data_IF_794141903145
#
_entry.id   IF_794141903145
#
_cell.length_a   1.000
_cell.length_b   1.000
_cell.length_c   1.000
_cell.angle_alpha   90.00
_cell.angle_beta   90.00
_cell.angle_gamma   90.00
#
_symmetry.space_group_name_H-M   'P 1'
#
loop_
_entity.id
_entity.type
_entity.pdbx_description
1 polymer ?
#
# COMPACT_ATOMS: atom_id res chain seq x y z
N UNK A 1 10.08 10.51 -15.84
CA UNK A 1 10.19 9.47 -15.29
C UNK A 1 9.68 8.13 -15.73
N UNK A 2 10.45 7.29 -16.08
CA UNK A 2 9.89 5.58 -16.30
C UNK A 2 9.26 4.65 -15.46
N UNK A 3 9.91 4.87 -14.07
CA UNK A 3 9.78 4.36 -12.77
C UNK A 3 8.98 4.94 -11.56
N UNK A 4 8.03 4.19 -11.00
CA UNK A 4 7.67 4.41 -9.87
C UNK A 4 8.22 3.84 -8.46
N UNK A 5 8.58 4.84 -7.32
CA UNK A 5 9.71 4.41 -6.28
C UNK A 5 8.82 3.93 -5.29
N UNK A 6 9.25 2.73 -4.66
CA UNK A 6 8.39 2.53 -3.07
C UNK A 6 9.16 2.21 -2.54
N UNK A 7 9.01 3.18 -1.07
CA UNK A 7 9.80 2.97 0.30
C UNK A 7 8.82 2.98 1.14
N UNK A 8 8.92 1.46 1.89
CA UNK A 8 8.31 0.84 2.50
C UNK A 8 9.13 0.84 4.07
N UNK A 9 9.86 1.31 4.27
CA UNK A 9 10.71 1.21 5.55
C UNK A 9 11.90 0.28 5.61
N UNK A 10 11.90 -0.84 4.56
CA UNK A 10 12.79 -1.84 4.91
C UNK A 10 14.55 -1.87 4.85
N UNK A 11 14.74 -0.49 4.28
CA UNK A 11 16.08 0.39 4.23
C UNK A 11 15.98 -0.12 3.10
N UNK A 12 15.50 -0.25 1.67
CA UNK A 12 15.85 -0.59 0.45
C UNK A 12 14.46 -0.23 -0.38
N UNK A 13 14.91 0.22 -1.79
CA UNK A 13 13.52 0.74 -2.43
C UNK A 13 13.46 0.09 -3.30
N UNK A 14 12.02 -0.10 -3.68
CA UNK A 14 11.47 -0.97 -5.00
C UNK A 14 10.81 -0.11 -6.32
N UNK A 15 11.14 -0.76 -7.30
CA UNK A 15 10.96 0.27 -8.76
C UNK A 15 9.81 -0.50 -8.86
N UNK A 16 8.55 0.19 -10.05
CA UNK A 16 7.50 -0.26 -10.51
C UNK A 16 7.65 0.24 -11.74
N UNK A 17 7.55 -0.24 -13.14
CA UNK A 17 7.42 0.39 -14.25
C UNK A 17 6.20 1.59 -14.41
N UNK A 18 6.21 2.15 -15.07
CA UNK A 18 5.02 2.89 -14.80
C UNK A 18 4.15 3.13 -15.89
N UNK A 19 4.75 2.27 -17.14
CA UNK A 19 3.77 1.70 -18.28
C UNK A 19 3.13 0.52 -17.95
N UNK A 20 3.13 -0.69 -16.76
CA UNK A 20 2.63 -1.64 -16.62
C UNK A 20 0.86 -1.09 -15.92
N UNK A 21 1.18 0.28 -16.12
CA UNK A 21 -0.73 0.45 -15.59
C UNK A 21 -1.60 -0.30 -15.54
N UNK A 22 -1.86 -1.21 -16.17
CA UNK A 22 -2.92 -2.67 -16.50
C UNK A 22 -2.62 -3.72 -15.86
N UNK A 23 -3.15 -4.35 -14.70
CA UNK A 23 -3.98 -3.39 -13.83
C UNK A 23 -3.34 -2.54 -12.90
N UNK A 24 -4.26 -1.78 -12.45
CA UNK A 24 -3.93 -0.48 -10.97
C UNK A 24 -3.89 -1.87 -9.55
N UNK A 25 -2.98 -1.89 -9.13
CA UNK A 25 -2.90 -2.86 -8.25
C UNK A 25 -2.77 -1.70 -6.74
N UNK A 26 -2.99 -2.32 -5.61
CA UNK A 26 -1.93 -1.91 -4.44
C UNK A 26 -1.52 -2.64 -3.95
N UNK A 27 -1.02 -2.68 -2.60
CA UNK A 27 0.11 -3.50 -1.80
C UNK A 27 -0.53 -3.76 -0.40
N UNK A 28 -0.07 -4.93 0.10
CA UNK A 28 -0.14 -5.32 1.35
C UNK A 28 1.25 -5.75 1.71
N UNK A 29 1.96 -5.16 3.08
CA UNK A 29 3.28 -5.03 3.23
C UNK A 29 3.28 -6.25 4.47
N UNK A 30 3.98 -6.85 4.35
CA UNK A 30 4.15 -7.72 5.72
C UNK A 30 4.70 -6.81 6.82
N UNK A 31 4.94 -6.19 7.93
CA UNK A 31 6.14 -5.68 8.81
C UNK A 31 6.98 -6.65 9.27
N UNK A 32 6.47 -8.28 9.44
CA UNK A 32 7.71 -9.19 9.93
C UNK A 32 9.06 -9.58 8.66
N UNK A 33 8.72 -9.80 7.89
CA UNK A 33 9.24 -10.63 6.83
C UNK A 33 9.78 -9.51 5.39
N UNK A 34 8.62 -8.55 4.96
CA UNK A 34 9.04 -7.72 4.18
C UNK A 34 8.14 -8.03 2.56
N UNK A 35 7.28 -9.29 2.68
CA UNK A 35 6.64 -9.55 1.53
C UNK A 35 5.71 -8.82 1.08
N UNK A 36 5.64 -8.53 -0.08
CA UNK A 36 5.03 -7.56 -0.70
C UNK A 36 3.61 -8.33 -1.33
N UNK A 37 2.53 -8.26 -1.37
CA UNK A 37 1.74 -8.64 -1.91
C UNK A 37 0.68 -7.78 -2.57
N UNK A 38 0.21 -7.70 -4.10
CA UNK A 38 -0.34 -7.06 -5.22
C UNK A 38 -2.32 -7.65 -5.07
N UNK A 39 -2.72 -6.53 -4.76
CA UNK A 39 -4.29 -6.77 -4.87
C UNK A 39 -4.93 -5.62 -6.05
N UNK A 40 -6.06 -6.26 -6.08
CA UNK A 40 -7.08 -4.97 -7.08
C UNK A 40 -8.47 -5.22 -6.57
N UNK A 41 -8.99 -3.71 -6.08
CA UNK A 41 -10.26 -3.31 -5.53
C UNK A 41 -10.98 -2.60 -6.09
N UNK A 42 -12.35 -3.22 -6.97
CA UNK A 42 -13.48 -2.53 -7.42
C UNK A 42 -14.22 -1.21 -6.94
N UNK A 43 -13.94 -1.23 -5.52
CA UNK A 43 -14.60 -0.34 -4.96
C UNK A 43 -13.87 1.10 -4.74
N UNK A 44 -12.30 1.09 -5.01
CA UNK A 44 -11.50 2.26 -4.66
C UNK A 44 -11.92 3.37 -5.69
N UNK A 45 -11.81 3.48 -6.98
CA UNK A 45 -12.97 4.26 -8.05
C UNK A 45 -14.22 4.91 -7.09
N UNK A 46 -14.95 4.40 -6.98
CA UNK A 46 -16.25 4.66 -6.17
C UNK A 46 -15.85 5.43 -5.20
N UNK A 47 -15.12 4.66 -3.84
CA UNK A 47 -14.10 5.39 -2.75
C UNK A 47 -13.99 7.30 -3.10
N UNK A 48 -13.20 7.41 -4.06
CA UNK A 48 -12.09 8.07 -4.25
C UNK A 48 -13.10 9.66 -5.38
N UNK A 49 -14.14 9.16 -5.95
CA UNK A 49 -14.87 9.90 -6.52
C UNK A 49 -15.92 10.40 -5.38
N UNK A 50 -16.50 9.25 -4.58
CA UNK A 50 -17.11 10.12 -3.86
C UNK A 50 -16.71 11.27 -3.06
N UNK A 51 -15.18 10.93 -2.27
CA UNK A 51 -14.45 11.89 -1.36
C UNK A 51 -14.49 13.00 -1.91
N UNK A 52 -13.92 12.88 -3.30
CA UNK A 52 -13.74 14.20 -4.49
C UNK A 52 -14.82 15.40 -4.43
N UNK A 53 -15.86 14.30 -4.50
CA UNK A 53 -17.31 15.11 -5.02
C UNK A 53 -17.29 16.16 -3.33
N UNK A 54 -17.43 15.04 -2.38
CA UNK A 54 -18.16 15.51 -1.14
C UNK A 54 -17.50 17.24 -0.55
N UNK A 55 -15.72 16.93 -0.88
CA UNK A 55 -15.26 18.01 -0.68
C UNK A 55 -14.42 19.11 -1.47
N UNK A 56 -15.12 18.48 -2.45
CA UNK A 56 -14.69 19.31 -4.17
C UNK A 56 -13.74 19.70 -4.73
N UNK A 57 -12.95 18.62 -4.01
CA UNK A 57 -11.47 18.04 -4.49
C UNK A 57 -11.39 17.58 -5.73
N UNK A 58 -9.69 17.39 -6.89
CA UNK A 58 -9.83 17.28 -7.69
C UNK A 58 -8.73 15.99 -7.42
N UNK A 59 -8.67 14.82 -7.40
CA UNK A 59 -7.22 13.83 -7.45
C UNK A 59 -6.58 14.01 -8.47
N UNK A 60 -5.10 14.04 -8.09
CA UNK A 60 -4.36 13.97 -9.30
C UNK A 60 -3.56 12.27 -8.97
N UNK A 61 -3.76 11.29 -7.72
CA UNK A 61 -3.21 10.50 -7.76
C UNK A 61 -3.38 10.55 -6.29
N UNK A 62 -3.82 8.50 -6.11
CA UNK A 62 -4.25 7.90 -5.35
C UNK A 62 -3.19 6.49 -4.61
N UNK A 63 -2.78 6.26 -3.67
CA UNK A 63 -2.14 5.50 -3.19
C UNK A 63 -2.59 4.81 -1.71
N UNK A 64 -3.13 2.82 -1.82
CA UNK A 64 -3.05 2.49 -0.81
C UNK A 64 -2.20 1.42 -0.77
N UNK A 65 -1.86 1.27 0.82
CA UNK A 65 -1.16 0.17 1.13
C UNK A 65 -1.61 -0.06 2.38
N UNK A 66 -1.19 -2.07 3.04
CA UNK A 66 -1.97 -1.99 4.03
C UNK A 66 -0.92 -2.77 4.52
N UNK A 67 -0.66 -2.61 5.76
CA UNK A 67 0.86 -2.93 6.91
C UNK A 67 0.51 -4.17 7.55
N UNK A 68 1.07 -5.03 7.62
CA UNK A 68 0.43 -6.36 8.73
C UNK A 68 1.34 -7.44 8.24
N UNK A 69 0.45 -8.86 8.87
CA UNK A 69 1.75 -10.34 8.64
C UNK A 69 0.75 -11.00 7.39
N UNK A 70 1.88 -10.92 6.28
CA UNK A 70 1.72 -12.29 5.63
C UNK A 70 1.20 -13.57 5.95
N UNK A 71 0.27 -14.40 5.10
CA UNK A 71 -0.09 -15.87 5.32
C UNK A 71 1.06 -16.47 5.97
N UNK A 72 2.21 -16.86 5.70
CA UNK A 72 3.55 -17.28 6.20
C UNK A 72 4.04 -16.52 7.51
N UNK A 73 3.87 -16.10 7.63
CA UNK A 73 4.17 -15.07 8.82
C UNK A 73 3.14 -15.52 10.30
N UNK A 74 1.64 -15.44 9.96
CA UNK A 74 0.94 -15.82 10.80
C UNK A 74 0.90 -17.25 10.48
N UNK A 75 1.43 -18.92 9.82
CA UNK A 75 1.04 -19.64 9.86
C UNK A 75 2.59 -20.19 11.10
N UNK A 76 3.42 -19.20 10.79
CA UNK A 76 4.91 -19.32 11.85
C UNK A 76 4.33 -19.18 13.22
N UNK A 77 3.53 -18.33 13.70
CA UNK A 77 3.16 -17.84 14.98
C UNK A 77 3.69 -16.65 15.21
N UNK A 78 3.55 -15.78 13.84
CA UNK A 78 3.83 -14.42 14.70
C UNK A 78 2.74 -13.59 14.49
N UNK A 79 2.75 -12.74 15.59
CA UNK A 79 1.39 -12.12 16.12
C UNK A 79 1.96 -10.69 16.49
N UNK A 80 0.82 -9.94 15.45
CA UNK A 80 0.69 -8.43 15.72
C UNK A 80 0.80 -7.95 17.17
N UNK A 81 1.24 -7.24 18.46
CA UNK A 81 1.40 -6.22 19.18
C UNK A 81 0.08 -5.32 19.01
N UNK A 82 -0.85 -4.92 19.88
CA UNK A 82 -1.60 -4.03 19.43
C UNK A 82 -1.72 -2.74 19.02
N UNK A 83 0.10 -2.29 19.46
CA UNK A 83 0.43 -0.73 19.32
C UNK A 83 0.22 -0.36 17.74
N UNK A 84 0.01 -0.95 17.03
CA UNK A 84 0.15 -0.82 15.27
C UNK A 84 -0.30 -0.67 14.62
N UNK A 85 -1.58 1.00 14.74
CA UNK A 85 -1.91 1.87 13.73
C UNK A 85 -1.41 2.81 14.02
N UNK A 86 -0.15 2.77 14.05
CA UNK A 86 0.13 4.21 13.83
C UNK A 86 1.14 4.19 12.71
N UNK A 87 0.97 5.05 11.31
CA UNK A 87 1.15 4.48 10.03
C UNK A 87 2.68 5.16 10.60
N UNK A 88 3.54 3.95 10.13
CA UNK A 88 4.96 4.18 10.38
C UNK A 88 5.88 5.11 9.44
N UNK A 89 5.03 5.85 8.08
CA UNK A 89 5.55 6.27 7.25
C UNK A 89 5.74 8.37 7.55
N UNK A 90 5.44 8.50 8.48
CA UNK A 90 5.93 9.88 9.54
C UNK A 90 7.17 9.97 9.59
N UNK A 91 8.23 9.59 8.95
CA UNK A 91 9.84 10.05 9.15
C UNK A 91 10.44 10.16 7.63
N UNK A 92 9.88 11.44 6.84
CA UNK A 92 10.42 12.38 5.79
C UNK A 92 9.51 13.78 5.65
#
# INVERSE_FOLDING_TARGET
RLVEEHDFGEGFKRYEHRLSRSPIHQHMVCIECGHVEEFESPELPAIEARTAREFGFRPTRHRLEIYGLCRSCQEAGVTLTPEGLSCPIEVV
#
